data_IF_693647124242
#
_entry.id   IF_693647124242
#
_cell.length_a   1.000
_cell.length_b   1.000
_cell.length_c   1.000
_cell.angle_alpha   90.00
_cell.angle_beta   90.00
_cell.angle_gamma   90.00
#
_symmetry.space_group_name_H-M   'P 1'
#
loop_
_entity.id
_entity.type
_entity.pdbx_description
1 polymer ?
#
# COMPACT_ATOMS: atom_id res chain seq x y z
N UNK A 1 19.90 43.90 -57.20
CA UNK A 1 19.98 42.76 -57.76
C UNK A 1 19.00 42.15 -57.93
N UNK A 2 18.86 41.62 -59.65
CA UNK A 2 17.92 40.32 -60.07
C UNK A 2 16.88 39.96 -59.11
N UNK A 3 15.43 40.21 -60.44
CA UNK A 3 14.86 39.02 -61.20
C UNK A 3 13.47 38.42 -60.39
N UNK A 4 12.57 38.55 -61.12
CA UNK A 4 11.62 37.80 -61.86
C UNK A 4 10.54 37.17 -60.79
N UNK A 5 9.30 37.74 -61.27
CA UNK A 5 8.19 37.89 -62.17
C UNK A 5 7.49 36.20 -61.94
N UNK A 6 6.29 36.19 -61.97
CA UNK A 6 5.13 35.45 -62.43
C UNK A 6 3.51 35.94 -61.60
N UNK A 7 2.88 36.54 -61.58
CA UNK A 7 1.65 37.29 -62.50
C UNK A 7 0.54 36.17 -63.07
N UNK A 8 -0.60 35.85 -62.17
CA UNK A 8 -1.50 36.13 -63.41
C UNK A 8 -2.85 35.78 -62.62
N UNK A 9 -3.56 36.75 -63.03
CA UNK A 9 -4.83 37.33 -62.84
C UNK A 9 -6.27 36.00 -62.75
N UNK A 10 -7.61 36.34 -62.35
CA UNK A 10 -8.50 35.77 -62.48
C UNK A 10 -9.80 35.91 -62.12
N UNK A 11 -10.43 36.91 -62.77
CA UNK A 11 -12.11 37.47 -61.93
C UNK A 11 -12.85 36.43 -62.14
N UNK A 12 -14.13 36.71 -61.62
CA UNK A 12 -15.39 36.98 -61.84
C UNK A 12 -16.42 35.32 -62.04
N UNK A 13 -17.29 35.43 -61.19
CA UNK A 13 -19.28 35.39 -61.77
C UNK A 13 -19.39 34.04 -61.70
N UNK A 14 -20.80 33.85 -61.12
CA UNK A 14 -21.29 32.75 -61.12
C UNK A 14 -22.65 32.52 -60.34
N UNK A 15 -23.64 32.79 -60.65
CA UNK A 15 -25.02 32.68 -59.66
C UNK A 15 -25.58 31.67 -60.41
N UNK A 16 -26.54 31.11 -59.44
CA UNK A 16 -28.03 30.25 -59.94
C UNK A 16 -27.59 28.66 -60.41
N UNK A 17 -28.15 27.88 -58.97
CA UNK A 17 -29.39 27.76 -59.70
C UNK A 17 -30.06 25.89 -59.01
N UNK A 18 -31.45 26.26 -58.70
CA UNK A 18 -32.37 25.07 -58.68
C UNK A 18 -32.28 23.36 -58.19
N UNK A 19 -32.31 23.01 -57.49
CA UNK A 19 -33.34 21.92 -57.61
C UNK A 19 -33.11 20.41 -57.34
N UNK A 20 -33.63 19.68 -56.27
CA UNK A 20 -34.20 18.67 -56.87
C UNK A 20 -34.49 17.88 -55.40
N UNK A 21 -35.37 17.58 -54.93
CA UNK A 21 -35.97 16.47 -54.36
C UNK A 21 -35.56 15.46 -54.30
N UNK A 22 -35.04 14.33 -53.34
CA UNK A 22 -35.20 12.86 -53.01
C UNK A 22 -36.53 12.34 -52.55
N UNK A 23 -36.94 10.96 -53.51
CA UNK A 23 -38.10 9.79 -52.73
C UNK A 23 -37.13 9.00 -51.87
N UNK A 24 -38.10 8.26 -50.80
CA UNK A 24 -37.84 8.12 -49.45
C UNK A 24 -37.58 6.32 -50.45
N UNK A 25 -36.85 5.29 -49.61
CA UNK A 25 -36.71 3.88 -49.73
C UNK A 25 -35.42 3.51 -48.87
N UNK A 26 -35.77 2.96 -47.76
CA UNK A 26 -34.63 1.76 -47.03
C UNK A 26 -33.24 2.13 -46.96
N UNK A 27 -33.33 2.30 -45.35
CA UNK A 27 -31.60 2.33 -44.73
C UNK A 27 -32.13 1.59 -43.28
N UNK A 28 -31.63 0.60 -43.24
CA UNK A 28 -31.51 -0.20 -41.86
C UNK A 28 -31.50 0.35 -40.51
N UNK A 29 -31.75 0.95 -39.61
CA UNK A 29 -31.51 1.10 -38.32
C UNK A 29 -30.62 0.35 -37.30
N UNK A 30 -29.31 0.64 -37.92
CA UNK A 30 -28.44 0.44 -36.42
C UNK A 30 -28.39 1.50 -35.20
N UNK A 31 -28.10 0.99 -33.89
CA UNK A 31 -28.48 1.47 -32.96
C UNK A 31 -28.15 2.65 -32.38
N UNK A 32 -29.13 3.84 -32.25
CA UNK A 32 -28.18 5.12 -31.49
C UNK A 32 -27.97 5.38 -30.86
N UNK A 33 -27.26 4.44 -29.91
CA UNK A 33 -27.15 4.38 -28.20
C UNK A 33 -25.59 4.79 -28.34
N UNK A 34 -24.57 4.45 -29.18
CA UNK A 34 -23.11 4.92 -28.93
C UNK A 34 -22.96 6.62 -28.86
N UNK A 35 -23.70 7.76 -30.11
CA UNK A 35 -23.15 8.84 -29.87
C UNK A 35 -23.90 9.43 -28.33
N UNK A 36 -25.19 8.85 -28.17
CA UNK A 36 -25.79 9.16 -26.46
C UNK A 36 -24.61 8.92 -25.15
N UNK A 37 -24.08 7.81 -25.52
CA UNK A 37 -23.18 7.47 -24.24
C UNK A 37 -21.61 8.23 -24.46
N UNK A 38 -21.56 8.45 -25.70
CA UNK A 38 -20.13 9.26 -25.77
C UNK A 38 -20.44 11.09 -25.66
N UNK A 39 -21.08 11.43 -25.85
CA UNK A 39 -22.01 13.03 -25.07
C UNK A 39 -22.08 12.70 -23.53
N UNK A 40 -22.46 12.18 -23.46
CA UNK A 40 -22.83 11.56 -21.86
C UNK A 40 -21.17 11.91 -21.07
N UNK A 41 -20.51 10.84 -21.61
CA UNK A 41 -19.23 10.68 -20.86
C UNK A 41 -18.60 11.84 -21.10
N UNK A 42 -18.67 12.64 -22.50
CA UNK A 42 -17.72 13.97 -22.68
C UNK A 42 -18.72 15.23 -21.40
N UNK A 43 -19.80 15.14 -21.04
CA UNK A 43 -20.41 16.21 -20.08
C UNK A 43 -19.73 16.09 -18.93
N UNK A 44 -19.79 14.69 -18.20
CA UNK A 44 -19.14 14.00 -17.07
C UNK A 44 -17.53 14.58 -16.64
N UNK A 45 -17.18 14.16 -18.23
CA UNK A 45 -15.69 14.98 -17.84
C UNK A 45 -15.84 16.89 -18.11
N UNK A 46 -16.17 17.34 -18.92
CA UNK A 46 -16.64 18.87 -18.84
C UNK A 46 -16.80 19.24 -17.60
N UNK A 47 -17.98 18.40 -16.91
CA UNK A 47 -18.30 18.79 -15.37
C UNK A 47 -16.71 18.92 -14.49
N UNK A 48 -15.83 17.91 -14.98
CA UNK A 48 -14.79 17.42 -13.94
C UNK A 48 -13.60 18.35 -13.89
N UNK A 49 -13.77 18.93 -15.61
CA UNK A 49 -13.10 19.83 -15.75
C UNK A 49 -13.62 21.33 -15.61
N UNK A 50 -14.97 21.88 -15.28
CA UNK A 50 -14.77 22.90 -14.70
C UNK A 50 -14.89 22.95 -13.13
N UNK A 51 -14.60 21.80 -12.47
CA UNK A 51 -14.56 21.68 -11.05
C UNK A 51 -13.18 22.02 -10.50
N UNK A 52 -12.60 20.85 -11.90
CA UNK A 52 -10.82 21.52 -11.26
C UNK A 52 -10.43 22.93 -11.68
N UNK A 53 -10.85 23.08 -12.80
CA UNK A 53 -10.75 24.89 -13.14
C UNK A 53 -11.13 25.29 -11.68
N UNK A 54 -12.35 25.73 -11.24
CA UNK A 54 -12.68 25.92 -10.03
C UNK A 54 -12.22 26.32 -8.95
N UNK A 55 -11.07 25.02 -8.61
CA UNK A 55 -10.54 24.52 -7.83
C UNK A 55 -8.87 25.05 -7.69
N UNK A 56 -8.46 25.09 -8.90
CA UNK A 56 -7.09 26.09 -9.55
C UNK A 56 -7.59 27.56 -8.93
N UNK A 57 -8.55 28.06 -9.25
CA UNK A 57 -8.70 29.76 -9.50
C UNK A 57 -8.94 29.73 -7.99
N UNK A 58 -9.67 29.37 -6.90
CA UNK A 58 -9.51 29.65 -5.59
C UNK A 58 -7.94 29.31 -4.94
N UNK A 59 -7.47 27.95 -5.28
CA UNK A 59 -6.19 28.01 -4.92
C UNK A 59 -5.06 29.60 -5.57
N UNK A 60 -5.34 29.62 -6.53
CA UNK A 60 -4.34 30.96 -7.50
C UNK A 60 -5.01 31.96 -6.36
N UNK A 61 -6.04 32.58 -5.92
CA UNK A 61 -6.69 33.43 -5.28
C UNK A 61 -6.10 33.54 -3.93
N UNK A 62 -6.57 32.77 -3.07
CA UNK A 62 -5.64 32.09 -1.77
C UNK A 62 -4.04 32.25 -1.83
N UNK A 63 -3.61 31.91 -2.81
CA UNK A 63 -1.74 31.95 -2.78
C UNK A 63 -1.84 33.40 -3.46
N UNK A 64 -2.41 34.22 -3.92
CA UNK A 64 -2.42 35.80 -4.15
C UNK A 64 -2.67 36.82 -2.61
N UNK A 65 -3.32 36.26 -1.33
CA UNK A 65 -3.58 36.81 -0.92
C UNK A 65 -2.62 36.70 0.72
N UNK A 66 -1.97 35.32 0.48
CA UNK A 66 -0.79 34.98 1.10
C UNK A 66 0.26 35.90 0.69
N UNK A 67 0.57 36.11 -0.70
CA UNK A 67 1.52 36.92 -1.10
C UNK A 67 1.06 38.34 -0.93
N UNK A 68 0.12 38.70 -0.60
CA UNK A 68 -0.02 40.29 -0.01
C UNK A 68 -0.22 40.28 1.54
N UNK A 69 -0.46 39.36 2.00
CA UNK A 69 -0.09 39.46 3.80
C UNK A 69 1.78 39.46 3.87
N UNK A 70 2.13 38.07 3.32
CA UNK A 70 3.45 38.39 3.18
C UNK A 70 4.01 39.63 3.02
N UNK A 71 3.85 40.58 2.13
CA UNK A 71 4.63 42.00 1.83
C UNK A 71 4.05 42.88 2.07
N UNK A 72 2.84 42.99 2.92
CA UNK A 72 2.34 43.29 4.05
C UNK A 72 3.49 43.51 5.45
N UNK A 73 3.79 42.50 5.71
CA UNK A 73 4.75 41.83 6.85
C UNK A 73 5.97 42.56 6.87
N UNK A 74 6.64 42.08 5.32
CA UNK A 74 8.01 42.62 4.95
C UNK A 74 8.05 44.03 4.84
N UNK A 75 6.58 44.70 4.40
CA UNK A 75 7.22 46.21 4.31
C UNK A 75 7.17 47.17 5.59
N UNK A 76 6.41 46.07 6.58
CA UNK A 76 6.63 46.58 8.29
C UNK A 76 7.88 46.36 9.19
N UNK A 77 8.44 45.38 8.40
CA UNK A 77 10.05 45.00 8.92
C UNK A 77 10.73 45.97 8.50
N UNK A 78 11.03 46.24 7.05
CA UNK A 78 11.69 47.12 6.17
C UNK A 78 11.50 48.53 7.08
N UNK A 79 10.27 48.78 7.08
CA UNK A 79 9.83 50.23 7.97
C UNK A 79 10.60 50.23 9.99
N UNK A 80 10.38 48.99 10.18
CA UNK A 80 10.94 48.81 11.28
C UNK A 80 12.82 48.92 11.25
N UNK A 81 13.63 48.43 10.51
CA UNK A 81 14.68 48.34 9.92
C UNK A 81 15.07 49.66 9.79
N UNK A 82 14.30 50.34 9.07
CA UNK A 82 14.60 51.73 8.41
C UNK A 82 14.57 52.82 9.69
N UNK A 83 13.86 52.80 10.54
CA UNK A 83 13.56 53.29 11.78
C UNK A 83 15.26 53.03 12.36
N UNK A 84 15.13 51.40 12.78
CA UNK A 84 16.70 51.24 13.78
C UNK A 84 18.20 51.89 12.99
N UNK A 85 18.13 51.69 11.62
CA UNK A 85 18.90 52.30 10.99
C UNK A 85 19.16 54.29 10.94
N UNK A 86 17.77 54.71 11.32
CA UNK A 86 18.03 56.15 11.60
C UNK A 86 17.80 56.49 12.96
N UNK A 87 17.72 55.70 13.74
CA UNK A 87 18.26 55.77 15.19
C UNK A 87 19.45 55.28 15.25
N UNK A 88 20.58 54.51 14.70
CA UNK A 88 21.84 54.32 14.71
C UNK A 88 21.97 55.10 14.40
N UNK A 89 21.84 55.79 12.85
CA UNK A 89 22.79 56.90 12.40
C UNK A 89 22.77 58.49 12.94
N UNK A 90 21.43 58.94 13.83
CA UNK A 90 21.19 59.19 15.16
C UNK A 90 21.93 59.16 16.08
N UNK A 91 22.42 58.20 17.03
CA UNK A 91 23.43 57.60 17.70
C UNK A 91 24.87 57.73 17.40
N UNK A 92 25.16 57.53 15.86
CA UNK A 92 26.27 57.87 15.16
C UNK A 92 27.18 59.33 15.05
N UNK A 93 25.71 60.16 14.80
CA UNK A 93 25.72 61.45 14.75
C UNK A 93 25.58 61.88 15.70
N UNK A 94 25.05 61.98 16.61
CA UNK A 94 25.43 62.34 18.62
C UNK A 94 26.30 62.56 19.11
N UNK A 95 27.87 61.97 18.51
CA UNK A 95 28.95 62.60 18.98
C UNK A 95 29.59 62.91 20.47
N UNK A 96 28.77 61.73 21.21
CA UNK A 96 28.92 62.27 22.59
C UNK A 96 29.63 61.54 22.95
N UNK A 97 30.77 61.80 24.04
CA UNK A 97 31.86 61.26 24.37
C UNK A 97 31.70 60.05 25.75
N UNK A 98 31.49 59.07 25.66
CA UNK A 98 31.90 57.84 26.60
C UNK A 98 31.09 58.35 27.92
N UNK A 99 30.09 58.17 27.55
CA UNK A 99 28.74 57.37 28.46
C UNK A 99 29.63 56.14 28.74
N UNK A 100 29.34 55.50 30.63
CA UNK A 100 29.89 54.51 30.27
C UNK A 100 29.02 53.12 29.37
N UNK A 101 30.23 53.05 28.07
CA UNK A 101 29.96 52.01 27.66
C UNK A 101 29.45 50.70 28.05
N UNK A 102 28.15 49.67 27.38
CA UNK A 102 27.90 48.35 27.87
C UNK A 102 29.45 47.81 28.57
N UNK A 103 29.44 47.05 29.54
CA UNK A 103 30.84 47.17 30.08
C UNK A 103 31.10 46.10 29.04
N UNK A 104 32.90 46.18 29.00
CA UNK A 104 33.53 45.25 27.96
C UNK A 104 33.01 43.92 28.12
N UNK A 105 33.02 43.62 29.11
CA UNK A 105 32.74 42.28 29.62
C UNK A 105 31.64 41.59 29.01
N UNK A 106 30.38 42.47 28.91
CA UNK A 106 29.31 41.91 28.19
C UNK A 106 29.30 41.77 26.97
N UNK A 107 29.91 43.06 26.36
CA UNK A 107 30.40 43.20 24.09
C UNK A 107 30.69 41.53 24.46
N UNK A 108 32.31 41.66 24.88
CA UNK A 108 32.44 40.34 24.64
C UNK A 108 31.84 38.87 25.00
N UNK A 109 31.09 38.80 25.99
CA UNK A 109 29.91 37.57 26.34
C UNK A 109 28.82 37.65 25.29
N UNK A 110 28.82 38.51 24.49
CA UNK A 110 28.18 38.74 23.37
C UNK A 110 28.40 38.41 22.53
N UNK A 111 29.74 38.83 21.74
CA UNK A 111 30.38 38.09 20.42
C UNK A 111 30.67 36.72 20.95
N UNK A 112 30.79 36.29 21.67
CA UNK A 112 31.46 34.87 21.93
C UNK A 112 29.86 34.09 21.80
N UNK A 113 28.85 34.51 22.61
CA UNK A 113 27.78 33.90 22.19
C UNK A 113 27.03 33.84 21.33
N UNK A 114 27.20 34.67 20.12
CA UNK A 114 27.14 34.62 18.62
C UNK A 114 28.45 33.73 18.15
N UNK A 115 29.10 33.62 17.93
CA UNK A 115 30.06 33.46 17.85
C UNK A 115 29.82 31.03 18.02
N UNK A 116 29.44 30.91 19.72
CA UNK A 116 29.08 29.72 19.47
C UNK A 116 27.54 29.26 18.68
N UNK A 117 26.54 30.78 18.65
CA UNK A 117 25.44 30.23 18.15
C UNK A 117 25.79 30.41 16.55
N UNK A 118 26.49 30.38 15.86
CA UNK A 118 27.11 30.39 14.26
C UNK A 118 27.62 29.32 14.14
N UNK A 119 28.46 28.73 15.26
CA UNK A 119 29.02 27.68 14.82
C UNK A 119 27.79 26.27 15.17
N UNK A 120 26.73 26.43 15.72
CA UNK A 120 25.64 25.33 15.85
C UNK A 120 24.78 25.35 14.72
N UNK A 121 24.11 26.89 14.01
CA UNK A 121 24.24 26.77 13.09
C UNK A 121 24.50 26.15 11.68
N UNK A 122 26.09 26.51 11.88
CA UNK A 122 26.94 25.92 10.61
C UNK A 122 27.08 24.06 11.03
N UNK A 123 27.26 23.62 12.25
CA UNK A 123 26.98 22.01 12.66
C UNK A 123 25.46 21.47 11.97
N UNK A 124 24.46 22.36 12.49
CA UNK A 124 23.39 21.93 12.18
C UNK A 124 22.70 22.06 10.58
N UNK A 125 23.29 22.89 10.00
CA UNK A 125 23.85 22.96 8.36
C UNK A 125 24.32 22.02 7.63
N UNK A 126 25.52 21.55 8.22
CA UNK A 126 25.75 20.67 7.90
C UNK A 126 25.68 19.23 8.31
N UNK A 127 24.86 18.83 9.03
CA UNK A 127 24.00 17.78 9.66
C UNK A 127 22.51 17.58 8.63
N UNK A 128 22.26 18.82 8.27
CA UNK A 128 20.74 18.73 7.42
C UNK A 128 21.19 18.26 6.24
N UNK A 129 22.35 19.24 5.48
CA UNK A 129 22.84 18.44 4.01
C UNK A 129 23.83 17.01 3.80
N UNK A 130 24.06 16.67 5.58
CA UNK A 130 24.32 15.35 5.09
C UNK A 130 23.10 14.10 5.09
N UNK A 131 21.70 14.76 5.96
CA UNK A 131 20.52 14.09 6.18
C UNK A 131 20.08 14.16 4.71
N UNK A 132 20.32 14.96 3.76
CA UNK A 132 19.43 15.48 2.52
C UNK A 132 20.06 14.65 1.90
N UNK A 133 21.42 14.69 1.49
CA UNK A 133 22.37 13.79 0.79
C UNK A 133 21.93 12.47 1.16
N UNK A 134 21.98 11.87 2.41
CA UNK A 134 21.32 10.51 2.47
C UNK A 134 19.92 10.01 2.12
N UNK A 135 19.20 11.17 2.11
CA UNK A 135 17.47 10.91 1.07
C UNK A 135 18.05 10.89 -0.39
N UNK A 136 18.79 11.82 -0.54
CA UNK A 136 18.57 12.09 -2.30
C UNK A 136 19.68 10.62 -3.03
N UNK A 137 20.77 9.88 -1.94
CA UNK A 137 20.89 8.79 -2.48
C UNK A 137 19.90 7.77 -2.44
N UNK A 138 19.05 7.51 -1.48
CA UNK A 138 18.19 6.69 -1.20
C UNK A 138 16.70 6.74 -2.26
N UNK A 139 16.46 8.09 -2.43
CA UNK A 139 15.48 8.44 -3.91
C UNK A 139 16.35 7.38 -5.08
N UNK A 140 17.56 8.18 -5.04
CA UNK A 140 18.23 7.54 -6.41
C UNK A 140 18.20 6.34 -6.30
N UNK A 141 18.35 5.19 -5.17
CA UNK A 141 18.21 3.69 -5.59
C UNK A 141 17.10 3.52 -5.93
N UNK A 142 15.83 3.94 -5.03
CA UNK A 142 14.64 3.33 -5.20
C UNK A 142 14.31 3.72 -6.90
N UNK A 143 14.31 4.81 -7.24
CA UNK A 143 14.43 5.06 -8.72
C UNK A 143 14.94 4.01 -9.88
N UNK A 144 16.20 3.95 -9.53
CA UNK A 144 16.57 2.65 -10.08
C UNK A 144 15.71 1.47 -9.67
N UNK A 145 15.32 1.06 -9.06
CA UNK A 145 15.04 -0.36 -8.79
C UNK A 145 12.72 0.08 -9.29
N UNK A 146 12.57 0.87 -9.27
CA UNK A 146 11.39 0.77 -10.10
C UNK A 146 11.95 1.09 -11.35
N UNK A 147 12.55 1.46 -12.22
CA UNK A 147 12.94 1.08 -13.62
C UNK A 147 13.38 0.13 -14.12
N UNK A 148 14.04 -0.68 -12.97
CA UNK A 148 14.55 -2.31 -13.26
C UNK A 148 13.23 -2.93 -13.00
N UNK A 149 11.86 -2.79 -12.40
CA UNK A 149 10.75 -3.40 -12.19
C UNK A 149 9.90 -2.93 -13.71
N UNK A 150 9.95 -1.67 -14.02
CA UNK A 150 8.96 -1.73 -15.19
C UNK A 150 9.73 -2.31 -16.56
N UNK A 151 11.25 -2.37 -16.90
CA UNK A 151 11.62 -3.27 -17.67
C UNK A 151 11.40 -4.48 -17.70
N UNK A 152 11.36 -5.47 -16.45
CA UNK A 152 10.53 -6.68 -16.35
C UNK A 152 9.53 -6.61 -16.79
N UNK A 153 8.64 -5.71 -15.85
CA UNK A 153 7.15 -5.29 -16.44
C UNK A 153 6.83 -5.74 -18.14
N UNK A 154 7.59 -4.75 -18.74
CA UNK A 154 7.72 -4.70 -19.55
C UNK A 154 8.47 -5.62 -20.59
N UNK A 155 9.20 -6.24 -20.47
CA UNK A 155 9.94 -8.20 -20.72
C UNK A 155 8.54 -8.77 -20.80
N UNK A 156 7.92 -9.09 -19.91
CA UNK A 156 6.59 -9.77 -19.51
C UNK A 156 5.42 -9.05 -20.56
N UNK A 157 5.22 -8.03 -20.67
CA UNK A 157 4.12 -7.48 -21.92
C UNK A 157 4.51 -7.54 -22.75
N UNK A 158 5.80 -7.72 -23.32
CA UNK A 158 6.40 -7.58 -24.59
C UNK A 158 6.33 -9.28 -24.96
N UNK A 159 6.03 -10.31 -24.58
CA UNK A 159 5.93 -12.04 -24.09
C UNK A 159 4.74 -11.89 -25.58
N UNK A 160 4.71 -12.41 -26.46
CA UNK A 160 3.85 -12.62 -27.59
C UNK A 160 2.56 -13.06 -26.35
N UNK A 161 1.18 -12.80 -26.02
CA UNK A 161 0.66 -13.59 -25.77
C UNK A 161 0.11 -15.51 -26.26
N UNK A 162 -0.06 -15.34 -27.53
CA UNK A 162 0.05 -16.85 -27.90
C UNK A 162 0.75 -17.55 -27.79
N UNK A 163 2.67 -17.30 -27.15
CA UNK A 163 3.52 -18.50 -26.50
C UNK A 163 2.71 -18.74 -25.18
N UNK A 164 2.13 -18.54 -24.11
CA UNK A 164 1.94 -18.49 -22.92
C UNK A 164 0.53 -19.27 -22.58
N UNK A 165 -0.45 -18.86 -23.73
CA UNK A 165 -1.49 -19.59 -24.00
C UNK A 165 -0.60 -21.22 -24.77
N UNK A 166 -0.36 -21.04 -25.61
CA UNK A 166 0.27 -22.76 -26.08
C UNK A 166 1.12 -23.45 -25.16
N UNK A 167 1.98 -22.71 -24.20
CA UNK A 167 2.23 -23.70 -22.57
C UNK A 167 1.06 -24.09 -22.05
N UNK A 168 0.44 -23.22 -21.71
CA UNK A 168 -0.83 -23.71 -20.79
C UNK A 168 -1.84 -24.96 -21.56
N UNK A 169 -2.12 -25.08 -22.52
CA UNK A 169 -2.51 -25.72 -23.36
C UNK A 169 -1.76 -27.39 -23.39
N UNK A 170 -0.37 -26.96 -23.81
CA UNK A 170 0.44 -28.23 -22.91
C UNK A 170 0.07 -29.17 -21.60
N UNK A 171 0.58 -27.86 -20.95
CA UNK A 171 0.39 -27.84 -19.36
C UNK A 171 -1.04 -28.87 -19.16
N UNK A 172 -2.29 -28.22 -19.14
CA UNK A 172 -3.29 -28.98 -19.36
C UNK A 172 -3.63 -30.31 -20.31
N UNK A 173 -2.84 -30.50 -21.10
CA UNK A 173 -3.09 -31.90 -21.25
C UNK A 173 -1.77 -32.93 -20.98
N UNK A 174 -1.01 -32.45 -20.52
CA UNK A 174 0.05 -33.37 -19.56
C UNK A 174 -0.95 -33.70 -18.37
N UNK A 175 -1.69 -32.84 -17.53
CA UNK A 175 -2.36 -33.15 -16.14
C UNK A 175 -3.64 -34.09 -16.99
N UNK A 176 -4.62 -33.57 -17.96
CA UNK A 176 -5.22 -34.86 -18.03
C UNK A 176 -4.55 -36.27 -18.70
N UNK A 177 -3.76 -36.30 -19.21
CA UNK A 177 -2.49 -37.47 -19.64
C UNK A 177 -2.25 -38.44 -17.58
N UNK A 178 -1.92 -37.50 -16.63
CA UNK A 178 -1.77 -38.03 -15.29
C UNK A 178 -2.92 -38.11 -14.57
N UNK A 179 -4.06 -37.68 -15.39
CA UNK A 179 -5.36 -37.74 -14.12
C UNK A 179 -5.95 -39.06 -15.00
N UNK A 180 -5.47 -39.43 -16.41
CA UNK A 180 -6.17 -40.71 -16.98
C UNK A 180 -5.24 -41.74 -16.51
N UNK A 181 -3.78 -41.48 -16.07
CA UNK A 181 -3.01 -43.00 -15.61
C UNK A 181 -3.24 -43.13 -14.22
N UNK A 182 -3.59 -42.21 -13.44
CA UNK A 182 -4.11 -42.39 -11.78
C UNK A 182 -5.32 -43.00 -12.08
N UNK A 183 -6.10 -43.07 -13.09
CA UNK A 183 -7.81 -43.33 -12.97
C UNK A 183 -7.21 -44.83 -13.35
N UNK A 184 -6.28 -45.19 -14.16
CA UNK A 184 -6.34 -46.41 -14.40
C UNK A 184 -5.17 -46.91 -13.44
N UNK A 185 -4.59 -46.55 -13.04
CA UNK A 185 -3.61 -47.13 -12.27
C UNK A 185 -4.59 -47.51 -10.15
N UNK A 186 -5.36 -46.65 -10.66
CA UNK A 186 -6.24 -46.81 -9.14
C UNK A 186 -7.36 -47.91 -9.74
N UNK A 187 -7.87 -48.50 -11.00
CA UNK A 187 -8.42 -49.70 -10.95
C UNK A 187 -7.93 -50.66 -11.38
N UNK A 188 -6.59 -50.83 -11.54
CA UNK A 188 -6.16 -52.11 -11.52
C UNK A 188 -5.57 -52.30 -9.96
N UNK A 189 -4.91 -51.53 -9.01
CA UNK A 189 -4.94 -51.53 -7.85
C UNK A 189 -6.51 -52.54 -6.97
N UNK A 190 -7.53 -51.97 -7.60
CA UNK A 190 -8.50 -52.36 -6.59
C UNK A 190 -8.88 -53.82 -6.90
N UNK A 191 -8.53 -54.00 -8.56
CA UNK A 191 -8.53 -55.52 -9.01
C UNK A 191 -7.98 -56.13 -8.40
N UNK A 192 -6.55 -55.98 -8.04
CA UNK A 192 -5.38 -56.58 -7.49
C UNK A 192 -6.03 -56.99 -5.99
N UNK A 193 -6.24 -55.84 -5.03
CA UNK A 193 -6.97 -55.83 -3.86
C UNK A 193 -7.94 -57.04 -4.11
N UNK A 194 -9.24 -57.50 -4.79
CA UNK A 194 -9.90 -57.80 -4.97
C UNK A 194 -9.78 -59.51 -5.03
N UNK A 195 -8.62 -59.83 -6.40
CA UNK A 195 -8.30 -60.99 -6.36
C UNK A 195 -7.02 -61.22 -5.58
N UNK A 196 -6.86 -60.77 -4.40
CA UNK A 196 -6.05 -60.92 -3.41
C UNK A 196 -6.86 -61.38 -1.97
N UNK A 197 -8.28 -60.93 -1.84
CA UNK A 197 -9.47 -61.31 -0.91
C UNK A 197 -9.77 -62.73 -1.65
N UNK A 198 -10.23 -62.93 -2.82
CA UNK A 198 -10.72 -64.05 -3.18
C UNK A 198 -9.65 -64.96 -3.29
N UNK A 199 -8.58 -64.88 -3.32
CA UNK A 199 -7.45 -65.56 -3.26
C UNK A 199 -6.75 -66.39 -1.92
N UNK A 200 -7.37 -65.41 -0.95
CA UNK A 200 -7.18 -65.78 0.38
C UNK A 200 -8.38 -66.31 1.20
N UNK A 201 -9.53 -66.00 0.48
CA UNK A 201 -11.14 -66.51 1.05
C UNK A 201 -11.11 -68.52 0.36
N UNK A 202 -10.65 -67.96 -0.84
CA UNK A 202 -10.19 -69.74 -1.16
C UNK A 202 -8.93 -70.58 -0.41
N UNK A 203 -8.30 -70.16 -0.09
CA UNK A 203 -7.21 -70.31 0.59
C UNK A 203 -7.76 -70.89 1.90
N UNK A 204 -8.56 -70.01 2.76
CA UNK A 204 -9.38 -70.17 3.94
C UNK A 204 -10.30 -71.63 3.73
N UNK A 205 -10.70 -72.01 2.57
CA UNK A 205 -11.82 -72.77 3.13
C UNK A 205 -11.33 -74.11 2.12
N UNK A 206 -10.32 -74.13 1.83
CA UNK A 206 -8.71 -74.94 1.15
C UNK A 206 -8.54 -75.84 2.99
N UNK A 207 -8.39 -74.76 3.75
CA UNK A 207 -7.42 -75.08 5.05
C UNK A 207 -9.00 -75.78 5.98
N UNK A 208 -9.94 -74.94 5.95
CA UNK A 208 -11.00 -75.77 6.67
C UNK A 208 -11.42 -76.87 5.96
N UNK A 209 -11.35 -77.29 4.74
CA UNK A 209 -11.85 -78.92 3.84
C UNK A 209 -10.60 -79.91 4.62
N UNK A 210 -8.91 -79.27 4.54
CA UNK A 210 -7.92 -79.89 4.74
C UNK A 210 -8.29 -80.28 6.63
N UNK A 211 -8.16 -79.43 7.85
CA UNK A 211 -8.79 -79.60 8.87
C UNK A 211 -10.15 -80.53 8.71
N UNK A 212 -11.04 -80.56 8.08
CA UNK A 212 -12.41 -81.45 8.16
C UNK A 212 -11.39 -82.87 8.00
N UNK A 213 -10.97 -83.32 7.51
CA UNK A 213 -10.11 -84.50 6.42
C UNK A 213 -9.14 -85.34 7.90
N UNK A 214 -8.37 -84.15 8.04
CA UNK A 214 -7.78 -85.04 9.36
C UNK A 214 -8.95 -85.02 10.55
N UNK A 215 -9.67 -84.37 10.65
CA UNK A 215 -10.55 -84.66 12.23
C UNK A 215 -11.21 -86.07 11.62
N UNK A 216 -11.26 -86.31 10.00
CA UNK A 216 -12.40 -87.79 9.85
C UNK A 216 -11.12 -88.82 9.32
N UNK A 217 -10.04 -88.50 9.60
CA UNK A 217 -9.16 -89.61 9.27
C UNK A 217 -8.53 -90.15 11.25
N UNK A 218 -8.34 -88.89 12.33
CA UNK A 218 -8.61 -89.38 13.73
C UNK A 218 -9.41 -89.82 14.10
N UNK A 219 -10.39 -89.60 13.90
CA UNK A 219 -11.48 -90.89 13.87
C UNK A 219 -11.92 -91.62 13.79
N UNK A 220 -11.04 -92.11 12.11
CA UNK A 220 -11.04 -93.42 11.67
C UNK A 220 -9.70 -94.20 12.45
N UNK A 221 -9.08 -93.31 12.56
CA UNK A 221 -7.76 -94.73 13.54
C UNK A 221 -8.01 -94.56 14.89
N UNK A 222 -9.01 -93.88 15.33
CA UNK A 222 -9.17 -94.27 17.03
C UNK A 222 -10.33 -95.65 16.52
N UNK A 223 -10.68 -96.03 15.67
CA UNK A 223 -11.40 -96.89 15.15
C UNK A 223 -10.88 -98.36 14.61
N UNK A 224 -9.69 -98.07 14.48
CA UNK A 224 -9.26 -99.41 13.41
C UNK A 224 -7.84 -99.52 14.32
N UNK A 225 -7.81 -101.04 14.58
CA UNK A 225 -6.92 -101.76 14.80
C UNK A 225 -6.11 -102.31 14.18
N UNK A 226 -4.80 -102.95 14.58
CA UNK A 226 -3.42 -103.08 13.26
C UNK A 226 -3.75 -104.79 12.53
N UNK A 227 -4.09 -104.87 11.29
CA UNK A 227 -3.82 -106.22 10.76
C UNK A 227 -3.03 -105.89 9.15
N UNK A 228 -1.66 -106.64 9.64
CA UNK A 228 -0.99 -106.53 8.50
C UNK A 228 -0.93 -108.27 7.37
N UNK A 229 -1.50 -107.58 5.78
CA UNK A 229 -1.63 -109.34 5.19
C UNK A 229 -0.63 -109.28 4.25
N UNK A 230 0.36 -109.94 4.01
CA UNK A 230 1.61 -110.01 2.80
C UNK A 230 1.17 -110.30 1.26
N UNK A 231 1.84 -109.91 0.85
CA UNK A 231 1.37 -109.60 -1.33
C UNK A 231 1.22 -111.12 -1.51
N UNK A 232 0.24 -111.47 -2.11
CA UNK A 232 -0.04 -112.40 -3.35
C UNK A 232 0.91 -112.24 -4.64
N UNK A 233 1.34 -112.87 -5.43
CA UNK A 233 1.70 -112.70 -6.91
C UNK A 233 0.98 -112.05 -7.40
N UNK A 234 -0.22 -111.42 -7.88
CA UNK A 234 -1.18 -110.76 -8.26
C UNK A 234 -0.97 -109.44 -7.80
N UNK A 235 -0.49 -108.80 -6.82
CA UNK A 235 0.75 -107.51 -6.44
C UNK A 235 1.57 -107.30 -7.03
N UNK A 236 2.41 -108.01 -7.56
CA UNK A 236 3.70 -107.99 -8.26
C UNK A 236 3.76 -107.69 -9.52
N UNK A 237 2.84 -108.51 -10.11
CA UNK A 237 2.10 -108.55 -11.67
C UNK A 237 1.31 -106.96 -11.94
N UNK A 238 0.54 -107.10 -10.42
CA UNK A 238 -0.14 -104.87 -10.78
C UNK A 238 1.04 -104.59 -10.28
N UNK A 239 1.95 -104.54 -9.51
CA UNK A 239 3.02 -103.55 -9.17
C UNK A 239 3.88 -103.86 -10.74
N UNK A 240 3.86 -104.44 -11.69
CA UNK A 240 5.21 -104.73 -12.48
C UNK A 240 4.15 -103.51 -14.16
N UNK A 241 2.94 -104.16 -14.17
CA UNK A 241 1.80 -102.70 -14.84
C UNK A 241 2.20 -101.52 -14.65
N UNK A 242 2.06 -101.10 -13.30
CA UNK A 242 1.99 -99.85 -12.97
C UNK A 242 3.52 -99.40 -13.21
N UNK A 243 4.32 -100.18 -12.83
CA UNK A 243 5.62 -99.50 -13.40
C UNK A 243 5.75 -99.23 -14.80
N UNK A 244 5.48 -100.13 -15.96
CA UNK A 244 5.58 -100.52 -16.98
C UNK A 244 4.41 -98.75 -17.64
N UNK A 245 3.06 -98.42 -16.48
CA UNK A 245 2.74 -97.16 -16.58
C UNK A 245 3.48 -95.91 -16.31
N UNK A 246 4.00 -95.88 -14.91
CA UNK A 246 5.21 -94.81 -14.26
C UNK A 246 5.94 -94.69 -15.98
N UNK A 247 7.18 -95.72 -16.29
CA UNK A 247 7.70 -95.22 -17.27
C UNK A 247 7.28 -94.65 -18.65
N UNK A 248 6.51 -95.18 -18.90
CA UNK A 248 5.46 -94.24 -19.79
C UNK A 248 5.30 -92.64 -19.90
N UNK A 249 4.74 -92.59 -18.57
CA UNK A 249 4.48 -91.39 -18.48
C UNK A 249 5.91 -90.38 -17.98
N UNK A 250 6.83 -91.17 -17.35
CA UNK A 250 7.81 -90.49 -17.17
C UNK A 250 8.49 -89.86 -18.83
N UNK A 251 8.54 -90.87 -18.99
CA UNK A 251 9.26 -90.96 -20.58
C UNK A 251 8.39 -89.80 -21.49
N UNK A 252 7.06 -89.53 -21.73
CA UNK A 252 6.16 -88.16 -21.73
C UNK A 252 6.19 -86.99 -21.60
N UNK A 253 6.48 -87.05 -19.92
CA UNK A 253 6.62 -85.72 -19.64
C UNK A 253 8.14 -85.51 -19.34
N UNK A 254 9.09 -86.29 -19.83
CA UNK A 254 10.50 -85.80 -20.21
C UNK A 254 10.32 -85.24 -21.67
N UNK A 255 9.77 -85.74 -22.29
CA UNK A 255 9.34 -84.92 -24.03
C UNK A 255 9.04 -84.02 -23.86
N UNK A 256 7.46 -83.65 -23.14
CA UNK A 256 7.17 -82.51 -23.34
C UNK A 256 7.22 -81.60 -22.34
N UNK A 257 8.74 -81.82 -21.54
CA UNK A 257 9.49 -80.47 -20.77
C UNK A 257 10.34 -80.07 -22.12
N UNK A 258 10.99 -81.33 -22.48
CA UNK A 258 12.28 -81.08 -23.79
C UNK A 258 11.79 -79.99 -24.83
N UNK A 259 9.97 -79.90 -25.07
CA UNK A 259 9.69 -79.29 -25.80
C UNK A 259 9.57 -77.97 -25.45
N UNK A 260 8.69 -77.94 -24.06
CA UNK A 260 8.84 -76.30 -23.29
C UNK A 260 10.40 -75.66 -23.60
N UNK A 261 11.37 -76.70 -23.43
CA UNK A 261 12.49 -76.23 -23.22
C UNK A 261 13.15 -75.72 -24.83
N UNK A 262 12.71 -76.17 -25.89
CA UNK A 262 12.96 -75.77 -27.13
C UNK A 262 12.18 -74.87 -27.12
N UNK A 263 10.83 -74.34 -26.91
CA UNK A 263 10.02 -73.13 -26.56
C UNK A 263 10.65 -72.45 -26.70
N UNK A 264 10.88 -72.34 -24.85
CA UNK A 264 11.68 -71.23 -24.44
C UNK A 264 12.79 -71.17 -24.92
N UNK A 265 13.76 -71.31 -25.54
CA UNK A 265 15.07 -71.36 -26.25
C UNK A 265 14.55 -70.57 -27.39
N UNK A 266 13.35 -70.78 -28.59
CA UNK A 266 13.25 -70.10 -29.37
C UNK A 266 12.56 -68.79 -29.05
N UNK A 267 11.66 -68.42 -27.57
CA UNK A 267 11.36 -67.51 -27.71
C UNK A 267 12.51 -66.55 -27.04
N UNK A 268 13.78 -67.14 -26.36
CA UNK A 268 15.15 -66.25 -25.87
C UNK A 268 15.78 -66.28 -27.19
N UNK A 269 15.45 -66.85 -28.58
CA UNK A 269 16.31 -66.10 -29.95
C UNK A 269 15.50 -65.16 -30.32
N UNK A 270 14.14 -64.90 -29.95
CA UNK A 270 13.64 -63.78 -30.57
C UNK A 270 13.99 -62.43 -29.97
N UNK A 271 14.61 -62.18 -28.68
CA UNK A 271 15.23 -60.91 -28.26
C UNK A 271 16.43 -60.39 -29.26
N UNK A 272 16.87 -61.35 -30.00
CA UNK A 272 17.82 -60.58 -31.14
C UNK A 272 17.67 -60.16 -32.22
N UNK A 273 16.45 -60.28 -32.30
CA UNK A 273 15.50 -59.72 -33.71
C UNK A 273 14.12 -58.58 -33.26
N UNK A 274 14.40 -58.05 -32.14
CA UNK A 274 13.49 -56.83 -31.70
C UNK A 274 14.35 -56.13 -31.89
N UNK A 275 13.51 -54.87 -32.96
CA UNK A 275 14.44 -53.46 -33.64
C UNK A 275 14.91 -52.95 -31.90
N UNK A 276 16.82 -52.69 -32.11
CA UNK A 276 17.19 -52.30 -30.94
C UNK A 276 16.62 -50.77 -30.94
N UNK A 277 16.28 -50.54 -29.55
CA UNK A 277 16.59 -49.58 -28.64
C UNK A 277 17.99 -50.13 -28.30
N UNK A 278 19.44 -49.69 -28.48
CA UNK A 278 20.27 -50.48 -28.08
C UNK A 278 20.11 -50.05 -26.14
N UNK A 279 20.55 -51.24 -25.81
CA UNK A 279 20.63 -50.76 -24.35
C UNK A 279 21.23 -49.30 -23.93
N UNK A 280 22.63 -48.86 -24.86
CA UNK A 280 23.29 -47.99 -24.49
C UNK A 280 22.38 -46.88 -24.70
N UNK A 281 21.42 -46.99 -25.88
CA UNK A 281 20.20 -45.58 -25.92
C UNK A 281 19.47 -45.23 -24.97
N UNK A 282 18.86 -46.85 -24.27
CA UNK A 282 18.35 -46.87 -22.66
C UNK A 282 19.02 -45.64 -21.71
N UNK A 283 20.36 -46.17 -21.73
CA UNK A 283 21.39 -46.08 -20.74
C UNK A 283 21.69 -44.28 -20.45
N UNK A 284 21.71 -43.70 -22.03
CA UNK A 284 21.38 -42.46 -22.19
C UNK A 284 20.23 -41.67 -22.09
N UNK A 285 19.50 -42.51 -21.87
CA UNK A 285 17.92 -41.64 -22.00
C UNK A 285 17.77 -41.60 -20.55
N UNK A 286 18.06 -43.10 -19.58
CA UNK A 286 17.91 -42.93 -18.23
C UNK A 286 18.94 -41.44 -17.01
N UNK A 287 20.41 -41.70 -18.28
CA UNK A 287 21.02 -40.43 -18.07
C UNK A 287 21.01 -39.14 -18.32
N UNK A 288 20.27 -38.75 -19.51
CA UNK A 288 19.48 -37.70 -19.43
C UNK A 288 18.31 -36.98 -18.46
N UNK A 289 17.54 -38.12 -18.45
CA UNK A 289 16.16 -37.91 -17.62
C UNK A 289 17.08 -37.87 -15.91
N UNK A 290 18.02 -38.25 -15.41
CA UNK A 290 18.42 -38.16 -14.26
C UNK A 290 18.87 -36.60 -13.84
N UNK A 291 20.13 -36.14 -14.97
CA UNK A 291 19.84 -34.74 -15.28
C UNK A 291 19.06 -33.96 -15.49
N UNK A 292 18.02 -34.06 -16.13
CA UNK A 292 16.97 -33.25 -16.20
C UNK A 292 15.73 -33.17 -14.64
N UNK A 293 15.93 -34.44 -14.02
CA UNK A 293 15.31 -34.52 -12.38
C UNK A 293 15.92 -33.66 -11.42
N UNK A 294 17.44 -33.69 -11.82
CA UNK A 294 18.60 -33.37 -10.58
C UNK A 294 18.43 -31.60 -10.50
N UNK A 295 18.31 -31.38 -11.99
CA UNK A 295 18.03 -29.86 -12.44
C UNK A 295 16.77 -29.49 -11.89
N UNK A 296 15.13 -29.85 -12.38
CA UNK A 296 14.38 -29.39 -11.44
C UNK A 296 14.02 -29.45 -10.29
N UNK A 297 14.59 -30.68 -9.42
CA UNK A 297 14.92 -30.77 -7.89
C UNK A 297 15.83 -29.10 -7.47
N UNK A 298 16.67 -28.86 -7.99
CA UNK A 298 17.49 -27.84 -7.73
C UNK A 298 16.39 -26.31 -7.95
N UNK A 299 15.90 -26.24 -9.02
CA UNK A 299 15.19 -25.37 -9.49
C UNK A 299 13.91 -25.49 -8.33
N UNK A 300 13.62 -26.31 -7.90
CA UNK A 300 12.33 -26.24 -7.14
C UNK A 300 12.81 -25.74 -6.07
N UNK A 301 13.79 -26.32 -5.14
CA UNK A 301 14.32 -25.87 -3.78
C UNK A 301 14.83 -24.34 -4.19
N UNK A 302 15.03 -23.96 -5.24
CA UNK A 302 15.03 -22.14 -5.47
C UNK A 302 13.97 -21.41 -5.24
N UNK A 303 12.96 -21.89 -6.32
CA UNK A 303 11.62 -21.51 -5.82
C UNK A 303 10.76 -21.59 -4.27
N UNK A 304 11.68 -22.81 -3.73
CA UNK A 304 11.35 -22.84 -2.48
C UNK A 304 12.01 -21.76 -1.35
N UNK A 305 13.36 -21.51 -1.10
CA UNK A 305 13.99 -20.34 -1.15
C UNK A 305 13.31 -18.79 -1.46
N UNK A 306 12.55 -18.68 -2.07
CA UNK A 306 12.05 -17.32 -2.94
C UNK A 306 11.34 -16.67 -2.30
N UNK A 307 10.30 -18.31 -2.36
CA UNK A 307 8.88 -18.03 -1.38
C UNK A 307 9.14 -17.68 0.42
N UNK A 308 10.45 -18.72 0.78
CA UNK A 308 10.73 -18.78 2.23
C UNK A 308 10.64 -16.87 2.64
N UNK A 309 11.24 -15.71 1.51
CA UNK A 309 11.66 -14.53 1.55
C UNK A 309 10.77 -14.10 1.45
N UNK A 310 9.99 -13.99 0.50
CA UNK A 310 8.56 -13.35 0.52
C UNK A 310 7.85 -13.86 1.51
N UNK A 311 7.32 -15.23 2.24
CA UNK A 311 6.92 -14.93 3.38
C UNK A 311 6.94 -14.39 4.60
N UNK A 312 8.88 -14.20 4.83
CA UNK A 312 9.37 -13.12 5.87
C UNK A 312 8.97 -11.69 5.43
N UNK A 313 9.21 -11.04 4.02
CA UNK A 313 8.80 -10.07 3.50
C UNK A 313 6.91 -9.66 3.92
N UNK A 314 6.08 -10.71 3.82
CA UNK A 314 5.06 -10.64 4.13
C UNK A 314 4.99 -10.45 5.60
N UNK A 315 5.23 -11.44 6.70
CA UNK A 315 5.31 -11.08 7.93
C UNK A 315 5.72 -9.70 8.40
N UNK A 316 7.00 -8.78 7.87
CA UNK A 316 7.22 -7.57 8.29
C UNK A 316 6.24 -6.94 7.87
N UNK A 317 5.30 -6.83 6.81
CA UNK A 317 4.70 -5.98 5.77
C UNK A 317 3.67 -5.88 7.30
N UNK A 318 3.05 -7.13 7.73
CA UNK A 318 2.09 -7.10 8.78
C UNK A 318 2.14 -7.08 10.23
N UNK A 319 3.36 -6.79 10.48
CA UNK A 319 4.29 -6.14 11.89
C UNK A 319 3.77 -4.59 11.34
N UNK A 320 3.89 -4.27 10.56
CA UNK A 320 3.99 -2.49 10.06
C UNK A 320 2.59 -2.27 10.13
N UNK A 321 1.92 -2.93 9.26
CA UNK A 321 0.16 -2.33 9.00
C UNK A 321 -0.41 -2.60 10.55
N UNK A 322 -0.15 -3.82 11.67
CA UNK A 322 -0.88 -3.83 12.87
C UNK A 322 0.05 -2.66 13.61
N UNK A 323 1.52 -2.49 13.58
CA UNK A 323 1.51 -0.67 13.99
C UNK A 323 1.06 0.62 13.25
N UNK A 324 0.53 0.80 12.48
CA UNK A 324 -0.02 1.66 11.77
C UNK A 324 -1.72 2.07 12.20
N UNK A 325 -2.42 0.69 12.01
CA UNK A 325 -3.39 0.11 12.90
C UNK A 325 -3.66 0.75 14.66
N UNK A 326 -2.45 0.32 15.26
CA UNK A 326 -2.62 0.62 16.78
C UNK A 326 -2.19 2.58 16.74
N UNK A 327 -1.67 2.83 15.84
CA UNK A 327 -1.52 4.10 15.77
C UNK A 327 -2.24 5.21 15.53
N UNK A 328 -3.47 4.50 14.53
CA UNK A 328 -4.71 5.17 14.15
C UNK A 328 -5.42 4.83 15.17
N UNK A 329 -5.66 4.16 16.22
CA UNK A 329 -6.43 4.06 17.38
C UNK A 329 -6.24 4.93 18.10
N UNK A 330 -4.85 5.20 18.39
CA UNK A 330 -4.24 5.85 19.94
C UNK A 330 -5.03 7.32 19.00
N UNK A 331 -4.59 8.29 17.98
CA UNK A 331 -4.64 9.32 17.50
C UNK A 331 -6.06 9.71 17.70
N UNK A 332 -6.71 8.33 16.60
CA UNK A 332 -8.31 8.48 17.29
C UNK A 332 -8.63 8.63 18.95
N UNK A 333 -8.37 8.14 20.02
CA UNK A 333 -8.08 8.61 21.08
C UNK A 333 -7.82 9.67 21.40
N UNK A 334 -6.95 10.30 21.16
CA UNK A 334 -6.65 11.52 21.37
C UNK A 334 -7.34 12.71 20.69
N UNK A 335 -7.55 12.75 19.29
CA UNK A 335 -8.51 13.38 18.60
C UNK A 335 -10.44 13.11 19.70
N UNK A 336 -10.38 12.56 20.22
CA UNK A 336 -11.77 12.28 20.94
C UNK A 336 -11.57 13.00 22.14
N UNK A 337 -10.44 12.55 23.05
CA UNK A 337 -10.12 13.34 24.18
C UNK A 337 -10.08 15.11 24.38
N UNK A 338 -8.80 15.30 23.15
CA UNK A 338 -9.19 16.78 22.33
C UNK A 338 -10.07 17.22 22.32
N UNK A 339 -11.47 16.82 21.53
CA UNK A 339 -12.59 17.61 21.13
C UNK A 339 -13.45 17.54 22.65
N UNK A 340 -13.62 16.37 23.97
CA UNK A 340 -14.02 16.80 24.92
C UNK A 340 -13.73 17.33 25.85
N UNK A 341 -12.07 18.41 25.67
CA UNK A 341 -11.37 18.99 26.49
C UNK A 341 -11.90 20.41 25.82
N UNK A 342 -12.55 20.71 24.34
CA UNK A 342 -12.61 21.60 24.00
C UNK A 342 -13.83 21.75 24.49
N UNK A 343 -15.04 20.77 24.37
CA UNK A 343 -16.35 20.81 25.14
C UNK A 343 -16.88 21.34 26.27
N UNK A 344 -15.49 20.98 27.71
CA UNK A 344 -15.46 21.43 28.46
C UNK A 344 -15.06 22.53 28.71
N UNK A 345 -13.86 23.24 27.62
CA UNK A 345 -13.55 24.47 27.53
C UNK A 345 -14.40 25.52 27.32
N UNK A 346 -15.99 25.25 26.13
CA UNK A 346 -16.40 25.99 25.18
C UNK A 346 -17.87 26.45 26.45
N UNK A 347 -18.12 24.87 27.18
CA UNK A 347 -18.79 24.98 28.30
C UNK A 347 -18.76 25.83 29.14
N UNK A 348 -17.41 25.93 29.64
CA UNK A 348 -16.51 27.17 31.13
C UNK A 348 -16.63 28.59 30.14
N UNK A 349 -16.57 28.68 28.79
CA UNK A 349 -16.83 29.94 28.68
C UNK A 349 -18.13 30.58 28.77
N UNK A 350 -19.01 29.76 28.32
CA UNK A 350 -20.56 30.11 28.21
C UNK A 350 -20.83 30.02 29.95
N UNK A 351 -20.80 29.61 30.81
CA UNK A 351 -21.04 29.77 32.47
C UNK A 351 -19.87 31.43 32.67
N UNK A 352 -18.75 31.33 32.20
CA UNK A 352 -18.10 32.84 32.38
C UNK A 352 -18.88 33.81 31.95
N UNK A 353 -19.82 34.04 30.61
CA UNK A 353 -20.63 34.98 29.78
C UNK A 353 -21.68 35.00 30.53
N UNK A 354 -22.50 34.07 31.34
CA UNK A 354 -23.36 34.19 32.07
C UNK A 354 -23.13 34.75 33.22
N UNK A 355 -22.04 34.35 33.97
CA UNK A 355 -21.65 35.41 35.25
C UNK A 355 -21.13 36.91 34.74
N UNK A 356 -20.47 37.10 33.89
CA UNK A 356 -20.46 38.58 33.60
C UNK A 356 -21.52 38.99 33.48
N UNK A 357 -22.42 38.67 32.32
CA UNK A 357 -24.22 38.98 32.05
C UNK A 357 -24.63 39.41 33.30
N UNK A 358 -24.59 38.23 34.32
CA UNK A 358 -25.43 38.70 36.27
C UNK A 358 -24.76 39.96 36.82
N UNK A 359 -23.51 39.45 36.69
CA UNK A 359 -22.14 40.92 37.41
C UNK A 359 -22.78 42.07 36.93
N UNK A 360 -22.48 42.17 35.14
CA UNK A 360 -23.46 43.73 35.27
C UNK A 360 -24.74 44.12 35.23
N UNK A 361 -25.46 43.08 34.70
CA UNK A 361 -27.09 43.45 35.51
C UNK A 361 -27.05 44.03 36.64
N UNK A 362 -26.17 43.49 37.60
CA UNK A 362 -26.15 44.01 39.24
C UNK A 362 -25.65 45.32 39.81
N UNK A 363 -24.67 45.69 38.53
CA UNK A 363 -23.89 46.71 38.60
C UNK A 363 -24.94 47.91 38.15
N UNK A 364 -25.78 47.70 37.11
CA UNK A 364 -26.58 48.33 36.11
C UNK A 364 -27.65 48.70 37.37
N UNK A 365 -28.28 47.96 38.14
CA UNK A 365 -29.10 48.00 39.14
C UNK A 365 -28.95 48.85 40.53
N UNK A 366 -27.43 48.48 41.08
CA UNK A 366 -26.70 49.04 42.03
C UNK A 366 -26.12 51.15 41.17
N UNK A 367 -26.38 51.06 39.78
CA UNK A 367 -25.61 52.36 39.31
C UNK A 367 -27.61 53.34 39.16
N UNK A 368 -28.89 52.46 39.00
CA UNK A 368 -29.64 52.66 39.18
C UNK A 368 -30.46 53.22 40.43
N UNK A 369 -30.09 52.43 41.42
CA UNK A 369 -30.72 52.28 42.58
C UNK A 369 -30.14 53.82 43.78
N UNK A 370 -28.85 54.41 43.03
CA UNK A 370 -27.99 55.95 43.59
C UNK A 370 -29.37 56.64 42.59
N UNK A 371 -29.81 57.67 43.29
CA UNK A 371 -30.38 58.25 42.90
C UNK A 371 -29.22 59.80 42.93
N UNK A 372 -29.74 60.53 41.70
CA UNK A 372 -28.40 61.92 41.42
C UNK A 372 -28.49 62.75 42.46
N UNK A 373 -29.04 62.52 43.65
CA UNK A 373 -28.84 64.15 44.72
C UNK A 373 -28.15 63.27 45.93
N UNK A 374 -27.26 63.23 46.04
CA UNK A 374 -26.02 62.80 47.04
C UNK A 374 -24.52 63.37 47.41
N UNK A 375 -24.35 64.31 47.06
CA UNK A 375 -22.89 64.94 46.98
C UNK A 375 -22.76 64.47 48.81
N UNK A 376 -21.89 63.41 48.95
CA UNK A 376 -21.05 63.30 50.00
C UNK A 376 -19.23 63.62 49.67
N UNK A 377 -18.85 64.73 50.34
CA UNK A 377 -17.62 65.43 49.95
C UNK A 377 -16.99 64.93 51.47
N UNK A 378 -16.01 63.90 50.75
CA UNK A 378 -14.73 63.30 52.16
C UNK A 378 -13.49 63.58 51.48
N UNK A 379 -13.27 65.05 52.40
CA UNK A 379 -12.10 65.45 52.69
C UNK A 379 -11.33 64.70 53.62
N UNK A 380 -9.68 64.93 53.30
CA UNK A 380 -8.30 64.51 53.73
C UNK A 380 -8.58 64.27 55.36
N UNK A 381 -7.47 62.72 55.14
CA UNK A 381 -7.09 62.68 56.97
C UNK A 381 -6.47 61.87 57.20
N UNK A 382 -4.74 62.02 56.96
CA UNK A 382 -3.37 61.67 57.19
C UNK A 382 -3.87 61.22 58.68
N UNK A 383 -3.19 59.34 58.10
CA UNK A 383 -2.77 59.04 60.12
C UNK A 383 -1.93 57.64 59.54
N UNK A 384 -1.19 57.69 59.70
CA UNK A 384 -0.24 56.63 60.12
C UNK A 384 -0.35 56.33 61.71
N UNK A 385 -0.10 55.13 61.69
CA UNK A 385 -0.62 53.85 63.05
C UNK A 385 -0.34 52.26 62.31
N UNK A 386 0.56 51.92 62.74
CA UNK A 386 1.29 50.50 62.88
C UNK A 386 1.04 49.46 64.02
N UNK A 387 0.48 49.02 63.69
CA UNK A 387 -0.32 47.58 65.07
C UNK A 387 0.47 46.59 64.24
N UNK A 388 1.14 46.32 64.41
CA UNK A 388 1.74 44.54 64.67
C UNK A 388 1.07 43.41 65.74
N UNK A 389 0.15 42.77 65.05
CA UNK A 389 -0.23 41.55 66.38
C UNK A 389 0.45 40.45 65.50
N UNK A 390 1.40 39.62 66.29
CA UNK A 390 2.11 38.34 66.64
C UNK A 390 0.88 37.28 66.97
N UNK A 391 0.65 36.06 66.69
CA UNK A 391 0.32 35.40 67.56
C UNK A 391 0.99 33.98 66.54
N UNK A 392 1.83 33.56 66.02
CA UNK A 392 2.73 32.64 67.29
C UNK A 392 2.51 31.06 67.80
N UNK A 393 2.29 30.24 66.79
CA UNK A 393 2.43 28.80 67.93
C UNK A 393 3.20 28.05 66.31
N UNK A 394 4.73 28.20 67.08
CA UNK A 394 5.62 26.84 66.52
C UNK A 394 5.61 25.68 66.54
N UNK A 395 5.63 24.79 65.77
CA UNK A 395 6.68 23.56 66.00
C UNK A 395 6.54 22.20 66.47
N UNK A 396 6.28 21.71 65.85
CA UNK A 396 6.77 19.71 66.15
C UNK A 396 7.52 19.31 65.50
N UNK A 397 8.55 19.35 65.09
CA UNK A 397 9.67 18.96 64.54
C UNK A 397 9.51 17.22 64.33
N UNK A 398 10.11 16.71 63.32
CA UNK A 398 11.17 16.29 62.75
C UNK A 398 11.01 14.35 62.59
N UNK A 399 11.55 14.33 61.23
CA UNK A 399 12.73 12.81 60.82
C UNK A 399 11.44 11.65 59.97
N UNK A 400 12.03 11.30 58.94
CA UNK A 400 13.16 11.18 57.69
C UNK A 400 13.04 11.34 56.84
N UNK A 401 14.02 11.72 56.15
CA UNK A 401 14.40 12.11 54.80
C UNK A 401 16.00 10.91 55.12
N UNK A 402 16.20 9.83 53.79
CA UNK A 402 17.40 10.31 52.87
C UNK A 402 17.52 9.92 51.63
N UNK A 403 17.55 11.15 50.91
CA UNK A 403 18.43 11.16 49.39
C UNK A 403 18.41 10.38 48.25
N UNK A 404 18.36 11.36 47.29
CA UNK A 404 18.68 12.35 46.09
C UNK A 404 18.65 12.22 44.64
N UNK A 405 18.71 13.02 44.02
CA UNK A 405 19.56 14.53 43.81
C UNK A 405 18.30 15.23 42.49
N UNK A 406 18.30 16.82 43.09
CA UNK A 406 18.22 17.77 41.58
C UNK A 406 17.97 18.25 40.91
N UNK A 407 17.08 18.89 41.14
CA UNK A 407 16.54 20.34 39.93
C UNK A 407 17.56 21.45 40.08
N UNK A 408 17.87 22.20 38.81
CA UNK A 408 16.85 23.30 38.82
C UNK A 408 16.88 23.99 37.70
N UNK A 409 15.13 24.32 37.19
CA UNK A 409 15.27 25.56 36.28
C UNK A 409 15.53 26.75 36.69
N UNK A 410 15.44 27.77 35.94
CA UNK A 410 14.11 28.41 35.65
C UNK A 410 13.72 29.06 34.36
N UNK A 411 12.78 29.79 34.31
CA UNK A 411 12.71 30.67 32.86
C UNK A 411 12.95 31.94 33.22
N UNK A 412 12.64 33.37 32.09
CA UNK A 412 11.67 33.86 32.49
C UNK A 412 11.04 34.26 30.72
N UNK A 413 9.66 34.84 31.24
CA UNK A 413 9.02 35.97 30.91
C UNK A 413 8.85 36.17 29.71
N UNK A 414 7.79 36.56 28.85
CA UNK A 414 7.18 37.55 27.41
C UNK A 414 6.00 38.21 28.67
N UNK A 415 6.24 39.61 27.88
CA UNK A 415 5.04 40.69 27.95
C UNK A 415 3.47 40.26 27.84
N UNK A 416 2.70 41.21 28.74
CA UNK A 416 1.32 41.71 27.93
C UNK A 416 1.18 42.87 27.49
N UNK A 417 0.63 42.94 26.28
CA UNK A 417 -0.04 44.15 26.44
C UNK A 417 -1.33 44.77 25.65
N UNK A 418 -1.76 44.98 26.60
CA UNK A 418 -3.14 45.81 26.70
C UNK A 418 -3.77 46.38 25.52
N UNK A 419 -5.36 46.34 25.23
CA UNK A 419 -5.98 46.40 24.18
C UNK A 419 -6.38 48.55 24.43
N UNK A 420 -6.05 49.01 23.06
CA UNK A 420 -7.20 50.14 23.23
C UNK A 420 -7.29 50.07 22.26
N UNK A 421 -8.91 50.97 21.96
CA UNK A 421 -10.57 51.10 21.18
C UNK A 421 -10.63 52.49 20.14
N UNK A 422 -11.19 51.79 19.66
CA UNK A 422 -12.07 52.58 18.33
C UNK A 422 -11.15 52.81 17.18
N UNK A 423 -11.95 53.40 15.87
CA UNK A 423 -13.10 53.44 15.35
C UNK A 423 -13.60 53.46 14.53
N UNK A 424 -15.03 52.85 14.15
CA UNK A 424 -16.17 52.81 13.06
C UNK A 424 -15.64 53.30 11.45
N UNK A 425 -16.16 51.87 11.26
CA UNK A 425 -16.79 52.01 9.76
C UNK A 425 -16.15 52.01 8.35
N UNK A 426 -16.94 51.74 7.38
CA UNK A 426 -18.33 50.89 6.67
C UNK A 426 -17.90 49.65 6.28
N UNK A 427 -19.73 48.86 6.82
CA UNK A 427 -19.56 47.35 5.99
C UNK A 427 -19.62 47.57 4.31
N UNK A 428 -18.85 46.55 3.32
CA UNK A 428 -19.13 46.56 2.53
C UNK A 428 -19.70 45.13 1.93
N UNK A 429 -21.13 45.11 2.31
CA UNK A 429 -21.81 44.57 1.57
C UNK A 429 -22.46 44.80 0.44
N UNK A 430 -22.05 45.11 -0.39
CA UNK A 430 -22.74 45.64 -1.74
C UNK A 430 -21.61 46.53 -2.18
N UNK A 431 -20.81 46.45 -3.29
CA UNK A 431 -20.40 47.28 -4.40
C UNK A 431 -19.75 46.70 -5.27
N UNK A 432 -20.54 46.64 -6.47
CA UNK A 432 -20.58 45.76 -7.92
C UNK A 432 -18.93 45.49 -8.50
N UNK A 433 -18.87 43.87 -8.78
CA UNK A 433 -17.94 43.55 -9.26
C UNK A 433 -18.13 44.34 -10.95
N UNK A 434 -17.28 44.78 -11.50
CA UNK A 434 -17.46 44.77 -13.15
C UNK A 434 -16.43 46.45 -13.30
N UNK A 435 -15.23 45.93 -13.55
CA UNK A 435 -14.60 46.86 -14.37
C UNK A 435 -13.60 46.15 -15.36
N UNK A 436 -14.24 46.72 -16.30
CA UNK A 436 -13.69 45.78 -17.42
C UNK A 436 -12.03 46.08 -18.36
N UNK A 437 -11.13 45.08 -17.93
CA UNK A 437 -9.73 45.30 -18.61
C UNK A 437 -9.77 44.45 -20.02
N UNK A 438 -9.35 45.31 -20.86
CA UNK A 438 -8.48 44.74 -22.50
C UNK A 438 -7.25 43.90 -21.79
N UNK A 439 -7.46 42.69 -22.04
CA UNK A 439 -6.45 41.52 -21.76
C UNK A 439 -4.89 41.81 -22.26
N UNK A 440 -5.32 42.92 -23.39
CA UNK A 440 -4.19 42.77 -24.29
C UNK A 440 -3.20 44.15 -24.10
N UNK A 441 -3.61 45.30 -23.95
CA UNK A 441 -3.15 46.57 -23.67
C UNK A 441 -3.29 47.00 -21.98
N UNK A 442 -4.14 46.55 -21.66
CA UNK A 442 -4.57 46.78 -19.87
C UNK A 442 -5.47 48.31 -19.80
N UNK A 443 -5.86 48.56 -20.95
CA UNK A 443 -6.59 49.75 -20.74
C UNK A 443 -8.20 49.34 -20.29
N UNK A 444 -8.57 50.23 -19.09
CA UNK A 444 -9.97 50.41 -18.25
C UNK A 444 -10.91 50.77 -18.86
N UNK A 445 -11.87 50.13 -18.91
CA UNK A 445 -13.32 50.73 -19.44
C UNK A 445 -14.55 50.59 -18.01
N UNK A 446 -15.24 51.21 -18.07
CA UNK A 446 -16.35 51.02 -17.02
C UNK A 446 -17.05 49.93 -17.52
N UNK A 447 -18.00 49.02 -16.76
CA UNK A 447 -19.11 48.20 -16.80
C UNK A 447 -20.11 49.18 -18.27
N UNK A 448 -20.40 50.12 -17.79
CA UNK A 448 -21.22 51.07 -18.83
C UNK A 448 -20.75 50.93 -20.48
N UNK A 449 -19.40 50.98 -20.37
CA UNK A 449 -18.66 51.02 -21.68
C UNK A 449 -18.66 49.95 -22.08
N UNK A 450 -19.40 48.54 -21.71
CA UNK A 450 -18.68 47.59 -22.71
C UNK A 450 -19.09 47.24 -24.12
N UNK A 451 -19.54 48.21 -24.88
CA UNK A 451 -19.58 48.01 -26.48
C UNK A 451 -18.51 48.94 -27.26
N UNK A 452 -17.81 49.05 -25.78
CA UNK A 452 -16.88 50.46 -26.58
C UNK A 452 -15.32 48.93 -26.07
N UNK A 453 -15.02 48.66 -25.07
CA UNK A 453 -14.66 47.57 -24.74
C UNK A 453 -14.71 46.38 -25.89
N UNK A 454 -15.80 45.72 -26.17
CA UNK A 454 -15.39 44.95 -27.10
C UNK A 454 -15.20 44.98 -28.38
N UNK A 455 -15.41 46.65 -28.96
CA UNK A 455 -14.57 47.13 -30.19
C UNK A 455 -13.27 47.24 -30.02
N UNK A 456 -12.91 47.96 -28.67
CA UNK A 456 -11.46 48.04 -28.06
C UNK A 456 -11.01 46.64 -28.55
N UNK A 457 -10.96 45.62 -28.00
CA UNK A 457 -11.01 44.35 -27.74
C UNK A 457 -10.23 43.70 -28.91
N UNK A 458 -11.46 43.75 -29.38
CA UNK A 458 -11.29 43.51 -31.92
C UNK A 458 -10.36 44.15 -32.20
N UNK A 459 -9.92 45.35 -31.80
CA UNK A 459 -9.00 46.04 -32.97
C UNK A 459 -8.21 45.84 -32.17
N UNK A 460 -7.53 45.80 -30.59
CA UNK A 460 -6.12 45.76 -30.10
C UNK A 460 -5.78 44.27 -30.44
N UNK A 461 -6.69 43.14 -30.65
CA UNK A 461 -6.24 41.82 -30.81
C UNK A 461 -5.65 41.85 -32.24
N UNK A 462 -5.63 42.63 -33.48
CA UNK A 462 -5.24 42.58 -34.81
C UNK A 462 -3.58 42.89 -34.58
#
# INVERSE_FOLDING_TARGET
MSSRRTKEDGAGTGAAAEGSRPGPGGGQALPARQPEETAERLQRENRRLREQAAAICGLYHEAGQQLSFLRGQLASRDALVARLRTSLAAYESSGAPAGPGPAPSLVDGLVEQVGRLKEQLHEQESSARAREDGFAQEVQKLSQQLEEKERELQRLLSEPQHEREREILLLQRSLMEKEKEKATSEVLCRSLTDETYQLRRTLAATAEMCQHLVKCLDEKQKSAGPREEKPSLERSNKVEDLNAKWQKYDASRDEYVKGLHLQLKELKVLPEQGLPMSPELMQKEIFRLNKLLEAKMADCLKVKLELEDIKKAKDGDSERIQMLEQQVLVYKDDFTSERADRERAQSKIQELKEKVATLQHQIARRQESRDPTGQCRIHSGHKTHTQRLETDVAEAFLRAEPLSTRRPAPQPEQPEIQADRGLSGPDPRGQGQGDLHCPHCMRFFHDEEGEEFLRHVSECCQ
#
